data_IF_294653899119
#
_entry.id   IF_294653899119
#
_cell.length_a   1.000
_cell.length_b   1.000
_cell.length_c   1.000
_cell.angle_alpha   90.00
_cell.angle_beta   90.00
_cell.angle_gamma   90.00
#
_symmetry.space_group_name_H-M   'P 1'
#
loop_
_entity.id
_entity.type
_entity.pdbx_description
1 polymer ?
#
# COMPACT_ATOMS: atom_id res chain seq x y z
N UNK A 1 -30.28 9.69 56.77
CA UNK A 1 -29.34 10.08 55.77
C UNK A 1 -29.25 8.83 54.85
N UNK A 2 -30.34 8.60 53.75
CA UNK A 2 -30.83 7.75 52.95
C UNK A 2 -30.65 7.73 51.61
N UNK A 3 -30.48 8.79 50.86
CA UNK A 3 -30.58 9.34 49.75
C UNK A 3 -30.05 9.48 48.73
N UNK A 4 -28.19 9.13 48.88
CA UNK A 4 -26.88 9.57 48.64
C UNK A 4 -26.89 8.10 47.47
N UNK A 5 -27.52 6.92 47.40
CA UNK A 5 -27.11 5.68 46.80
C UNK A 5 -27.52 5.39 45.60
N UNK A 6 -28.48 6.09 44.89
CA UNK A 6 -29.13 6.05 44.04
C UNK A 6 -28.28 6.90 42.85
N UNK A 7 -27.63 7.36 42.79
CA UNK A 7 -26.98 8.16 41.37
C UNK A 7 -25.80 7.57 40.87
N UNK A 8 -25.11 6.23 41.85
CA UNK A 8 -24.27 5.88 40.92
C UNK A 8 -24.39 4.68 40.09
N UNK A 9 -25.90 4.56 39.61
CA UNK A 9 -26.39 3.29 38.86
C UNK A 9 -26.51 3.33 37.33
N UNK A 10 -25.87 5.44 37.03
CA UNK A 10 -26.36 5.77 35.59
C UNK A 10 -25.23 5.18 34.41
N UNK A 11 -24.01 5.33 35.23
CA UNK A 11 -23.03 5.95 34.68
C UNK A 11 -22.35 4.45 34.12
N UNK A 12 -22.64 3.81 34.01
CA UNK A 12 -22.20 2.23 33.46
C UNK A 12 -22.67 2.09 32.12
N UNK A 13 -23.30 2.94 31.40
CA UNK A 13 -23.89 2.71 30.00
C UNK A 13 -23.67 3.11 29.19
N UNK A 14 -22.36 3.54 29.46
CA UNK A 14 -21.76 4.14 28.19
C UNK A 14 -20.67 3.31 27.17
N UNK A 15 -21.18 2.43 26.44
CA UNK A 15 -20.71 2.31 25.14
C UNK A 15 -19.86 1.11 24.99
N UNK A 16 -20.56 -0.14 25.90
CA UNK A 16 -20.55 -1.42 24.69
C UNK A 16 -20.09 -0.98 23.43
N UNK A 17 -19.06 -1.20 22.55
CA UNK A 17 -19.61 -1.13 21.36
C UNK A 17 -19.95 -2.62 20.56
N UNK A 18 -21.22 -2.23 19.84
CA UNK A 18 -21.83 -3.44 19.28
C UNK A 18 -20.73 -3.99 18.54
N UNK A 19 -20.28 -5.53 18.70
CA UNK A 19 -19.53 -5.94 17.32
C UNK A 19 -20.25 -5.88 16.16
N UNK A 20 -21.93 -6.46 15.86
CA UNK A 20 -22.47 -6.22 15.30
C UNK A 20 -22.36 -5.00 14.22
N UNK A 21 -22.76 -4.15 14.98
CA UNK A 21 -22.71 -2.33 14.52
C UNK A 21 -21.08 -2.41 13.70
N UNK A 22 -20.12 -2.76 14.36
CA UNK A 22 -18.81 -2.33 13.78
C UNK A 22 -18.25 -3.46 12.16
N UNK A 23 -19.07 -4.69 12.35
CA UNK A 23 -18.90 -5.15 10.93
C UNK A 23 -19.73 -4.42 10.08
N UNK A 24 -20.93 -4.20 10.48
CA UNK A 24 -21.38 -3.22 9.21
C UNK A 24 -21.40 -2.13 8.96
N UNK A 25 -20.12 -1.39 9.42
CA UNK A 25 -19.87 -0.20 9.40
C UNK A 25 -18.46 -0.35 8.36
N UNK A 26 -17.64 -1.15 9.11
CA UNK A 26 -16.44 -2.09 8.00
C UNK A 26 -16.85 -2.29 6.38
N UNK A 27 -18.35 -3.31 6.59
CA UNK A 27 -18.20 -4.05 5.18
C UNK A 27 -19.53 -2.68 4.67
N UNK A 28 -19.93 -1.79 5.47
CA UNK A 28 -20.28 0.19 4.25
C UNK A 28 -19.24 0.50 3.45
N UNK A 29 -18.11 0.57 4.33
CA UNK A 29 -17.32 1.53 4.09
C UNK A 29 -16.17 0.48 3.33
N UNK A 30 -16.11 -0.47 2.99
CA UNK A 30 -15.51 -2.06 2.09
C UNK A 30 -16.84 -1.41 0.99
N UNK A 31 -18.01 -1.54 0.52
CA UNK A 31 -18.60 -1.99 -0.02
C UNK A 31 -18.77 -0.04 -0.90
N UNK A 32 -18.89 0.76 0.17
CA UNK A 32 -18.48 2.43 -0.66
C UNK A 32 -17.27 2.47 -1.60
N UNK A 33 -16.30 1.63 -1.45
CA UNK A 33 -14.79 1.66 -2.30
C UNK A 33 -14.93 1.15 -3.11
N UNK A 34 -15.86 -0.38 -3.11
CA UNK A 34 -16.00 -0.89 -3.90
C UNK A 34 -16.74 -0.53 -5.35
N UNK A 35 -17.89 0.79 -4.67
CA UNK A 35 -18.82 1.22 -5.72
C UNK A 35 -18.51 2.34 -6.31
N UNK A 36 -17.34 3.02 -5.29
CA UNK A 36 -16.55 4.46 -6.02
C UNK A 36 -15.46 3.91 -7.21
N UNK A 37 -14.45 2.42 -6.83
CA UNK A 37 -14.11 2.09 -8.03
C UNK A 37 -14.35 1.37 -8.91
N UNK A 38 -15.76 0.55 -9.23
CA UNK A 38 -16.48 1.00 -9.94
C UNK A 38 -17.30 2.03 -10.61
N UNK A 39 -17.39 2.77 -10.32
CA UNK A 39 -17.64 4.14 -10.91
C UNK A 39 -16.34 5.02 -11.68
N UNK A 40 -15.40 4.82 -11.14
CA UNK A 40 -14.13 5.26 -11.66
C UNK A 40 -13.69 4.09 -12.76
N UNK A 41 -14.20 2.85 -12.64
CA UNK A 41 -14.12 2.16 -13.98
C UNK A 41 -15.14 2.56 -15.08
N UNK A 42 -16.40 3.20 -14.99
CA UNK A 42 -17.37 3.30 -15.82
C UNK A 42 -16.74 4.41 -16.81
N UNK A 43 -15.97 5.12 -16.10
CA UNK A 43 -15.14 6.65 -16.68
C UNK A 43 -14.29 5.92 -17.80
N UNK A 44 -13.89 4.62 -17.95
CA UNK A 44 -13.32 3.77 -19.17
C UNK A 44 -13.97 3.32 -19.93
N UNK A 45 -13.69 4.16 -20.86
CA UNK A 45 -14.26 2.96 -22.66
C UNK A 45 -13.52 2.00 -22.76
N UNK A 46 -13.87 0.99 -23.67
CA UNK A 46 -12.39 0.34 -24.23
C UNK A 46 -11.41 1.08 -25.35
N UNK A 47 -10.05 0.53 -24.76
CA UNK A 47 -9.44 1.48 -25.30
C UNK A 47 -9.02 2.59 -24.67
N UNK A 48 -9.22 3.10 -23.51
CA UNK A 48 -8.74 4.41 -23.28
C UNK A 48 -8.25 4.59 -21.81
N UNK A 49 -7.41 3.17 -21.89
CA UNK A 49 -6.72 2.99 -20.77
C UNK A 49 -5.15 3.51 -21.04
N UNK A 50 -4.97 4.04 -22.15
CA UNK A 50 -3.98 4.52 -22.43
C UNK A 50 -4.74 5.72 -23.12
N UNK A 51 -4.08 7.10 -22.23
CA UNK A 51 -4.64 8.67 -23.37
C UNK A 51 -3.54 9.31 -24.23
N UNK A 52 -2.48 8.39 -24.29
CA UNK A 52 -1.47 9.11 -25.02
C UNK A 52 -0.34 7.58 -25.92
N UNK A 53 -0.22 8.52 -27.17
CA UNK A 53 0.49 7.71 -27.59
C UNK A 53 2.08 6.79 -27.30
N UNK A 54 2.69 7.35 -26.22
CA UNK A 54 3.66 7.43 -25.55
C UNK A 54 3.33 6.72 -24.57
N UNK A 55 2.06 5.90 -24.06
CA UNK A 55 2.15 5.52 -22.82
C UNK A 55 2.70 3.81 -23.13
N UNK A 56 2.92 3.38 -21.84
CA UNK A 56 3.57 1.81 -22.06
C UNK A 56 2.50 1.04 -21.12
N UNK A 57 1.95 0.27 -21.13
CA UNK A 57 1.49 -0.76 -20.42
C UNK A 57 1.92 -1.72 -19.40
N UNK A 58 1.68 -1.47 -18.21
CA UNK A 58 2.50 -2.67 -17.72
C UNK A 58 1.44 -3.44 -16.76
N UNK A 59 1.17 -4.69 -16.57
CA UNK A 59 0.34 -5.59 -16.03
C UNK A 59 1.21 -6.20 -14.84
N UNK A 60 0.63 -6.30 -13.66
CA UNK A 60 0.98 -6.76 -12.54
C UNK A 60 0.02 -8.35 -11.95
N UNK A 61 0.44 -9.13 -11.69
CA UNK A 61 -1.14 -10.31 -11.46
C UNK A 61 -1.23 -9.97 -10.01
N UNK A 62 -1.93 -10.38 -9.16
CA UNK A 62 -2.22 -10.58 -7.39
C UNK A 62 -1.22 -11.27 -7.05
N UNK A 63 -0.67 -12.59 -7.55
CA UNK A 63 -0.04 -13.60 -7.24
C UNK A 63 1.73 -13.09 -6.90
N UNK A 64 2.03 -12.27 -8.06
CA UNK A 64 3.17 -11.58 -7.99
C UNK A 64 3.21 -10.61 -6.84
N UNK A 65 2.33 -10.07 -6.38
CA UNK A 65 2.55 -8.59 -5.47
C UNK A 65 1.88 -9.70 -4.35
N UNK A 66 1.52 -10.15 -4.49
CA UNK A 66 1.37 -11.48 -2.91
C UNK A 66 2.97 -11.54 -2.84
N UNK A 67 3.15 -12.23 -3.62
CA UNK A 67 5.29 -13.13 -3.39
C UNK A 67 5.85 -11.92 -2.97
N UNK A 68 5.96 -10.43 -3.59
CA UNK A 68 6.75 -9.50 -2.85
C UNK A 68 6.65 -8.82 -1.63
N UNK A 69 5.14 -9.26 -1.20
CA UNK A 69 4.78 -8.41 0.19
C UNK A 69 5.25 -9.69 1.15
N UNK A 70 4.88 -11.10 0.93
CA UNK A 70 5.23 -11.90 1.85
C UNK A 70 6.86 -12.33 1.96
N UNK A 71 7.72 -11.82 0.96
CA UNK A 71 8.81 -11.76 0.99
C UNK A 71 9.46 -10.84 2.05
N UNK A 72 8.58 -9.62 2.03
CA UNK A 72 9.23 -8.58 3.19
C UNK A 72 8.80 -8.66 4.46
N UNK A 73 7.55 -10.05 4.90
CA UNK A 73 7.90 -10.11 5.70
C UNK A 73 9.07 -11.89 6.60
N UNK A 74 9.00 -11.66 8.10
CA UNK A 74 8.37 -10.59 9.08
C UNK A 74 8.70 -9.20 9.28
N UNK A 75 7.90 -8.35 9.58
CA UNK A 75 8.26 -7.38 9.39
C UNK A 75 7.59 -6.00 10.87
N UNK A 76 8.63 -5.39 11.92
CA UNK A 76 8.38 -5.20 12.76
C UNK A 76 8.37 -3.73 12.85
N UNK A 77 7.25 -3.41 13.51
CA UNK A 77 7.11 -1.49 13.74
C UNK A 77 7.07 -1.17 14.56
N UNK A 78 8.24 -0.19 15.74
CA UNK A 78 7.91 0.07 17.09
C UNK A 78 7.44 1.43 17.12
N UNK A 79 6.00 1.71 17.59
CA UNK A 79 5.49 2.48 17.32
C UNK A 79 5.44 4.00 18.48
N UNK A 80 6.33 4.47 18.36
CA UNK A 80 7.04 5.75 19.21
C UNK A 80 7.14 5.39 20.73
N UNK A 81 7.16 3.75 20.84
CA UNK A 81 7.15 2.63 22.70
C UNK A 81 5.61 2.69 23.27
N UNK A 82 4.90 2.89 22.44
CA UNK A 82 3.62 2.81 22.74
C UNK A 82 3.63 1.32 22.58
N UNK A 83 3.52 0.71 21.24
CA UNK A 83 3.41 -0.36 20.82
C UNK A 83 4.05 -1.18 19.96
N UNK A 84 5.07 -1.96 19.79
CA UNK A 84 5.40 -3.09 18.83
C UNK A 84 4.70 -3.88 18.19
N UNK A 85 4.29 -3.51 16.51
CA UNK A 85 3.46 -4.33 16.02
C UNK A 85 4.40 -5.18 15.10
N UNK A 86 4.31 -6.93 15.02
CA UNK A 86 4.66 -7.82 14.22
C UNK A 86 4.04 -8.28 13.19
N UNK A 87 4.27 -7.99 12.00
CA UNK A 87 3.23 -8.87 10.70
C UNK A 87 3.98 -9.90 10.12
N UNK A 88 3.26 -10.75 10.36
CA UNK A 88 3.66 -12.18 9.56
C UNK A 88 3.12 -12.60 8.85
N UNK A 89 2.09 -12.26 7.91
CA UNK A 89 1.74 -13.03 6.73
C UNK A 89 0.92 -11.32 5.85
N UNK A 90 1.20 -11.94 4.70
CA UNK A 90 -0.31 -10.66 3.70
C UNK A 90 -0.95 -11.39 2.79
N UNK A 91 -1.88 -10.95 2.67
CA UNK A 91 -2.81 -11.23 1.16
C UNK A 91 -3.36 -10.04 0.28
N UNK A 92 -3.56 -10.42 -1.02
CA UNK A 92 -3.61 -9.40 -1.74
C UNK A 92 -4.54 -9.84 -2.27
N UNK A 93 -5.87 -8.94 -2.91
CA UNK A 93 -7.02 -8.92 -3.83
C UNK A 93 -7.30 -8.37 -4.70
N UNK A 94 -7.36 -7.96 -6.18
CA UNK A 94 -8.20 -6.64 -6.83
C UNK A 94 -9.47 -7.45 -6.97
N UNK A 95 -10.31 -6.61 -6.44
CA UNK A 95 -11.67 -6.33 -6.69
C UNK A 95 -12.10 -4.68 -6.72
N UNK A 96 -13.16 -4.21 -7.66
CA UNK A 96 -13.67 -3.15 -8.09
C UNK A 96 -12.70 -2.10 -8.09
N UNK A 97 -11.56 -1.99 -8.89
CA UNK A 97 -10.55 -1.35 -8.68
C UNK A 97 -9.73 -0.63 -8.15
N UNK A 98 -10.26 -1.57 -6.82
CA UNK A 98 -8.90 -1.52 -5.49
C UNK A 98 -7.88 -3.01 -5.36
N UNK A 99 -7.12 -2.50 -5.15
CA UNK A 99 -5.88 -3.19 -4.91
C UNK A 99 -5.84 -3.53 -3.24
N UNK A 100 -6.11 -4.46 -2.68
CA UNK A 100 -6.90 -4.53 -1.08
C UNK A 100 -5.51 -5.10 -0.79
N UNK A 101 -5.17 -4.58 0.52
CA UNK A 101 -3.69 -5.60 1.24
C UNK A 101 -4.51 -5.82 2.29
N UNK A 102 -4.93 -6.88 3.29
CA UNK A 102 -4.78 -7.37 4.50
C UNK A 102 -3.53 -8.28 4.90
N UNK A 103 -3.06 -7.65 6.12
CA UNK A 103 -1.76 -7.96 6.78
C UNK A 103 -2.24 -8.29 8.48
N UNK A 104 -1.86 -9.57 8.80
CA UNK A 104 -2.27 -10.14 10.02
C UNK A 104 -0.82 -10.23 10.37
N UNK A 105 -0.89 -9.67 12.05
CA UNK A 105 0.74 -10.38 12.80
C UNK A 105 -0.20 -10.31 14.51
N UNK A 106 0.91 -9.36 15.27
CA UNK A 106 0.56 -9.12 16.56
C UNK A 106 0.99 -8.15 16.93
N UNK A 107 0.13 -7.45 17.91
CA UNK A 107 0.63 -5.83 18.41
C UNK A 107 0.65 -6.20 20.38
N UNK A 108 1.96 -6.01 20.84
CA UNK A 108 2.34 -5.98 22.20
C UNK A 108 2.30 -4.25 22.47
N UNK A 109 1.82 -4.33 23.98
CA UNK A 109 2.26 -3.07 24.83
C UNK A 109 3.72 -2.74 25.14
N UNK A 110 3.99 -1.44 24.91
CA UNK A 110 5.93 -2.05 25.01
C UNK A 110 5.55 -1.19 26.63
N UNK A 111 5.14 -0.71 27.40
CA UNK A 111 4.68 -0.87 28.86
C UNK A 111 4.39 -1.84 29.51
N UNK A 112 3.78 -2.34 28.61
CA UNK A 112 2.99 -3.97 29.22
C UNK A 112 3.70 -5.28 28.13
N UNK A 113 5.02 -5.73 28.21
CA UNK A 113 5.22 -6.79 27.30
C UNK A 113 4.19 -8.41 27.62
N UNK A 114 3.84 -8.39 28.58
CA UNK A 114 3.46 -9.88 28.72
C UNK A 114 1.82 -9.20 27.97
N UNK A 115 1.29 -8.00 27.66
CA UNK A 115 -0.42 -7.46 27.32
C UNK A 115 0.11 -7.94 25.40
N UNK A 116 -0.02 -9.15 24.98
CA UNK A 116 -0.09 -8.57 23.38
C UNK A 116 -1.71 -9.20 22.83
N UNK A 117 -1.55 -8.96 21.68
CA UNK A 117 -3.06 -9.66 20.51
C UNK A 117 -2.65 -9.51 19.30
N UNK A 118 -3.53 -10.49 18.45
CA UNK A 118 -3.97 -10.38 17.33
C UNK A 118 -4.42 -9.20 16.24
N UNK A 119 -3.14 -9.17 15.68
CA UNK A 119 -3.81 -7.60 14.66
C UNK A 119 -4.28 -7.75 13.59
N UNK A 120 -5.37 -7.66 12.65
CA UNK A 120 -5.61 -7.53 11.35
C UNK A 120 -5.70 -6.25 11.17
N UNK A 121 -4.71 -5.91 9.67
CA UNK A 121 -4.72 -4.26 9.26
C UNK A 121 -5.20 -4.83 8.05
N UNK A 122 -6.20 -3.63 7.78
CA UNK A 122 -6.72 -3.99 6.23
C UNK A 122 -6.33 -2.46 5.68
N UNK A 123 -6.26 -2.44 4.21
CA UNK A 123 -6.00 -1.52 3.38
C UNK A 123 -5.71 -1.69 2.10
N UNK A 124 -5.11 -0.48 1.12
CA UNK A 124 -5.18 -1.01 -0.42
C UNK A 124 -3.97 -0.06 -0.84
N UNK A 125 -2.86 -1.02 -1.59
CA UNK A 125 -2.39 -0.02 -2.30
C UNK A 125 -2.15 0.90 -2.96
N UNK A 126 -2.06 1.95 -2.69
CA UNK A 126 -1.90 3.36 -3.59
C UNK A 126 -0.71 4.27 -3.77
N UNK A 127 -0.70 5.30 -4.34
CA UNK A 127 0.53 6.17 -4.65
C UNK A 127 1.70 5.79 -5.38
N UNK A 128 1.65 4.90 -6.47
CA UNK A 128 2.45 4.64 -7.35
C UNK A 128 3.56 5.71 -8.09
N UNK A 129 4.25 5.64 -7.46
CA UNK A 129 5.75 6.56 -7.98
C UNK A 129 6.71 5.69 -8.74
N UNK A 130 7.92 6.33 -9.11
CA UNK A 130 8.76 6.02 -10.12
C UNK A 130 9.75 6.08 -8.85
N UNK A 131 11.17 5.93 -8.50
CA UNK A 131 11.65 6.88 -8.47
C UNK A 131 12.88 6.99 -8.84
N UNK A 132 14.08 7.49 -8.08
CA UNK A 132 15.49 8.42 -8.76
C UNK A 132 16.01 7.11 -9.56
N UNK A 133 15.96 5.59 -9.13
CA UNK A 133 16.55 4.70 -9.43
C UNK A 133 15.58 4.20 -10.88
N UNK A 134 14.31 4.64 -11.10
CA UNK A 134 13.39 4.15 -12.09
C UNK A 134 13.18 2.86 -11.47
N UNK A 135 12.76 3.04 -10.38
CA UNK A 135 12.04 1.39 -10.07
C UNK A 135 10.70 2.03 -9.99
N UNK A 136 9.56 1.31 -9.76
CA UNK A 136 8.08 1.27 -9.73
C UNK A 136 7.73 1.04 -8.26
N UNK A 137 7.52 2.39 -7.85
CA UNK A 137 7.17 2.09 -6.38
C UNK A 137 5.74 1.74 -5.89
N UNK A 138 4.83 1.48 -4.85
CA UNK A 138 3.75 1.06 -4.47
C UNK A 138 3.52 1.49 -2.91
N UNK A 139 3.17 2.77 -2.43
CA UNK A 139 2.75 2.13 -0.91
C UNK A 139 1.41 1.37 -0.59
N UNK A 140 1.26 1.48 0.73
CA UNK A 140 0.07 0.33 1.28
C UNK A 140 -0.15 1.76 2.34
N UNK A 141 -1.72 1.95 1.94
CA UNK A 141 -2.44 2.91 2.84
C UNK A 141 -3.24 1.91 3.98
N UNK A 142 -3.23 2.14 5.24
CA UNK A 142 -3.87 1.23 6.04
C UNK A 142 -5.13 2.13 6.23
N UNK A 143 -6.11 1.37 6.80
CA UNK A 143 -7.42 2.22 6.86
C UNK A 143 -8.43 1.56 7.80
N UNK A 144 -7.93 0.43 8.27
CA UNK A 144 -8.95 -0.11 9.26
C UNK A 144 -8.13 -1.01 10.09
N UNK A 145 -8.42 -1.43 11.40
CA UNK A 145 -7.92 -2.24 12.16
C UNK A 145 -8.83 -2.85 12.98
N UNK A 146 -8.29 -4.17 13.22
CA UNK A 146 -8.82 -5.11 13.90
C UNK A 146 -7.84 -5.87 14.90
N UNK A 147 -8.43 -6.00 16.38
CA UNK A 147 -7.72 -6.38 17.28
C UNK A 147 -8.73 -7.52 17.90
N UNK A 148 -8.35 -9.21 17.76
CA UNK A 148 -9.04 -9.94 18.01
C UNK A 148 -7.95 -11.03 19.49
N UNK A 149 -8.51 -11.50 19.83
CA UNK A 149 -7.61 -12.85 21.11
C UNK A 149 -6.25 -12.26 21.51
N UNK A 150 -6.87 -11.29 22.75
CA UNK A 150 -6.05 -11.01 23.53
C UNK A 150 -4.69 -12.04 24.24
N UNK A 151 -3.93 -12.22 25.01
CA UNK A 151 -3.09 -12.55 25.91
C UNK A 151 -2.36 -11.96 27.05
N UNK A 152 -2.09 -12.71 27.72
CA UNK A 152 -1.10 -12.37 29.17
C UNK A 152 -2.17 -11.04 30.00
N UNK A 153 -3.60 -11.37 29.89
CA UNK A 153 -4.56 -10.71 30.78
C UNK A 153 -5.70 -11.25 31.31
N UNK A 154 -6.10 -11.68 32.24
CA UNK A 154 -7.28 -12.16 32.97
C UNK A 154 -8.15 -12.15 32.02
N UNK A 155 -8.98 -13.48 31.27
CA UNK A 155 -10.12 -13.61 30.57
C UNK A 155 -10.91 -12.45 30.86
N UNK A 156 -11.28 -12.27 31.98
CA UNK A 156 -12.54 -11.27 32.59
C UNK A 156 -11.99 -9.67 32.03
N UNK A 157 -10.81 -9.41 31.91
CA UNK A 157 -10.29 -8.17 30.94
C UNK A 157 -9.88 -7.89 29.72
N UNK A 158 -10.72 -9.06 28.69
CA UNK A 158 -10.22 -9.47 27.64
C UNK A 158 -10.81 -7.90 26.44
N UNK A 159 -12.14 -7.61 26.82
CA UNK A 159 -12.88 -6.21 26.29
C UNK A 159 -11.89 -5.21 26.52
N UNK A 160 -11.56 -5.19 27.39
CA UNK A 160 -10.19 -3.93 28.33
C UNK A 160 -9.41 -3.67 27.50
N UNK A 161 -8.79 -4.95 27.73
CA UNK A 161 -6.92 -5.14 26.76
C UNK A 161 -7.19 -4.86 25.01
N UNK A 162 -8.46 -5.62 24.54
CA UNK A 162 -8.63 -5.15 22.89
C UNK A 162 -8.96 -3.73 22.96
N UNK A 163 -9.51 -3.23 23.58
CA UNK A 163 -10.04 -1.65 23.39
C UNK A 163 -8.76 -0.91 23.66
N UNK A 164 -8.03 -1.05 24.67
CA UNK A 164 -6.71 -0.18 24.97
C UNK A 164 -5.87 -0.26 23.56
N UNK A 165 -5.41 -1.83 23.47
CA UNK A 165 -4.67 -1.72 22.36
C UNK A 165 -5.44 -1.41 21.03
N UNK A 166 -6.81 -1.47 20.34
CA UNK A 166 -6.95 -0.72 19.33
C UNK A 166 -7.07 0.76 19.33
N UNK A 167 -7.42 1.05 20.62
CA UNK A 167 -7.22 2.78 20.54
C UNK A 167 -5.79 3.30 20.23
N UNK A 168 -4.63 2.62 20.62
CA UNK A 168 -3.46 2.81 20.53
C UNK A 168 -3.00 2.80 19.06
N UNK A 169 -3.10 1.97 18.32
CA UNK A 169 -2.81 1.58 16.84
C UNK A 169 -3.74 2.26 16.02
N UNK A 170 -5.30 2.64 16.19
CA UNK A 170 -6.11 3.38 15.65
C UNK A 170 -5.32 4.72 15.78
N UNK A 171 -4.67 5.25 16.82
CA UNK A 171 -4.09 6.87 17.14
C UNK A 171 -2.94 6.78 16.56
N UNK A 172 -2.11 5.63 15.85
CA UNK A 172 -0.62 5.45 15.42
C UNK A 172 -0.71 5.13 13.96
N UNK A 173 -2.17 5.10 13.66
CA UNK A 173 -2.23 4.74 12.09
C UNK A 173 -1.72 5.33 11.03
N UNK A 174 -1.58 7.01 11.04
CA UNK A 174 -0.42 7.27 10.03
C UNK A 174 0.75 6.96 10.58
N UNK A 175 1.83 6.44 11.49
CA UNK A 175 3.19 6.41 11.68
C UNK A 175 3.04 4.84 11.28
N UNK A 176 2.46 4.35 11.51
CA UNK A 176 2.09 2.99 11.20
C UNK A 176 2.60 3.19 9.21
N UNK A 177 1.41 3.72 8.95
CA UNK A 177 1.43 3.83 7.34
C UNK A 177 2.66 3.85 6.77
N UNK A 178 3.31 5.23 7.25
CA UNK A 178 4.45 5.45 6.86
C UNK A 178 5.69 4.99 7.17
N UNK A 179 5.36 3.83 8.01
CA UNK A 179 6.70 3.02 8.27
C UNK A 179 6.61 1.47 7.77
N UNK A 180 5.21 1.22 7.48
CA UNK A 180 5.51 0.17 5.96
C UNK A 180 6.07 0.51 4.58
N UNK A 181 6.85 -0.91 4.20
CA UNK A 181 7.75 -0.81 3.72
C UNK A 181 7.12 -0.18 1.81
N UNK A 182 7.65 0.43 1.29
CA UNK A 182 7.11 0.61 -0.56
C UNK A 182 7.01 -0.92 -0.89
N UNK A 183 6.28 -1.00 -1.85
CA UNK A 183 6.38 -2.28 -2.71
C UNK A 183 6.79 -2.27 -3.88
N UNK A 184 8.19 -2.45 -4.32
CA UNK A 184 8.67 -2.52 -5.29
C UNK A 184 8.26 -3.64 -6.32
N UNK A 185 7.68 -2.96 -7.49
CA UNK A 185 7.05 -3.63 -8.28
C UNK A 185 8.31 -4.34 -10.00
N UNK A 186 8.64 -5.20 -9.45
CA UNK A 186 10.03 -5.50 -10.47
C UNK A 186 9.80 -5.15 -12.20
N UNK A 187 9.91 -4.33 -12.48
CA UNK A 187 10.41 -3.68 -13.77
C UNK A 187 11.14 -3.08 -13.79
N UNK A 188 11.97 -3.20 -15.12
CA UNK A 188 13.30 -2.81 -15.16
C UNK A 188 13.19 -1.25 -16.17
N UNK A 189 13.15 -0.43 -15.41
CA UNK A 189 12.98 0.77 -17.01
C UNK A 189 14.20 1.36 -16.94
N UNK A 190 14.67 1.76 -18.55
CA UNK A 190 15.67 1.67 -19.02
C UNK A 190 15.50 3.46 -18.80
N UNK A 191 17.02 3.79 -18.00
CA UNK A 191 17.19 5.08 -18.31
C UNK A 191 17.13 6.30 -19.37
N UNK A 192 17.63 6.15 -20.26
CA UNK A 192 18.16 6.62 -21.40
C UNK A 192 17.95 5.67 -22.72
N UNK A 193 17.63 6.39 -23.74
CA UNK A 193 17.94 5.68 -25.17
C UNK A 193 18.99 6.08 -25.66
N UNK A 194 19.79 5.03 -25.79
CA UNK A 194 21.29 5.07 -26.45
C UNK A 194 21.30 4.68 -27.98
N UNK A 195 21.21 5.78 -28.86
CA UNK A 195 21.73 5.25 -30.45
C UNK A 195 22.92 5.12 -30.54
N UNK A 196 23.23 3.74 -31.13
CA UNK A 196 24.41 3.80 -31.58
C UNK A 196 25.38 4.34 -32.51
N UNK A 197 26.67 4.71 -32.63
CA UNK A 197 27.18 5.39 -33.78
C UNK A 197 27.16 4.60 -34.80
N UNK A 198 26.92 4.96 -36.33
CA UNK A 198 27.15 4.29 -37.74
C UNK A 198 28.17 4.57 -38.42
N UNK A 199 29.09 3.67 -38.43
CA UNK A 199 30.48 3.69 -38.53
C UNK A 199 30.94 5.07 -40.16
N UNK A 200 32.44 5.28 -40.32
CA UNK A 200 32.40 6.47 -41.67
C UNK A 200 31.95 5.03 -42.79
N UNK A 201 32.69 3.87 -42.90
CA UNK A 201 32.38 3.32 -44.07
C UNK A 201 31.05 2.60 -44.40
N UNK A 202 30.14 3.40 -43.76
CA UNK A 202 27.73 3.39 -44.13
C UNK A 202 27.51 4.45 -45.00
N UNK A 203 27.02 4.55 -46.10
CA UNK A 203 26.76 6.01 -46.89
C UNK A 203 25.87 6.63 -45.58
N UNK A 204 26.03 6.56 -44.68
CA UNK A 204 25.64 7.79 -44.02
C UNK A 204 26.08 7.40 -42.65
N UNK A 205 26.90 8.39 -42.02
CA UNK A 205 27.70 8.38 -40.81
C UNK A 205 26.56 9.32 -39.67
N UNK A 206 26.41 8.59 -38.29
CA UNK A 206 25.66 9.33 -37.35
C UNK A 206 26.11 8.86 -36.34
N UNK A 207 26.59 10.19 -35.54
CA UNK A 207 27.23 10.12 -34.13
C UNK A 207 26.75 9.12 -33.13
N UNK A 208 27.21 8.85 -32.19
CA UNK A 208 26.20 7.72 -31.27
C UNK A 208 25.88 8.69 -30.40
N UNK A 209 24.49 8.96 -29.94
CA UNK A 209 24.11 9.97 -29.16
C UNK A 209 22.47 9.01 -27.88
N UNK A 210 22.47 9.71 -27.35
CA UNK A 210 21.39 9.59 -25.85
C UNK A 210 20.56 10.36 -25.38
N UNK A 211 19.35 10.02 -25.57
CA UNK A 211 18.41 10.78 -24.73
C UNK A 211 17.78 10.14 -23.50
N UNK A 212 17.81 10.92 -22.58
CA UNK A 212 17.23 11.10 -21.07
C UNK A 212 15.69 10.12 -21.03
N UNK A 213 14.95 9.69 -20.54
CA UNK A 213 13.46 9.02 -20.72
C UNK A 213 13.32 9.33 -19.13
N UNK A 214 12.16 10.07 -18.84
CA UNK A 214 11.33 10.36 -17.72
C UNK A 214 10.18 9.16 -17.95
N UNK A 215 10.08 8.61 -16.55
CA UNK A 215 8.64 7.70 -17.14
C UNK A 215 8.19 8.39 -15.42
N UNK A 216 6.77 8.26 -15.74
CA UNK A 216 6.02 8.57 -14.67
C UNK A 216 4.49 7.65 -14.62
N UNK A 217 4.14 7.36 -13.45
CA UNK A 217 3.14 6.57 -13.35
C UNK A 217 1.90 7.41 -13.75
N UNK A 218 1.19 7.44 -15.10
CA UNK A 218 -0.19 8.04 -15.26
C UNK A 218 -1.43 7.45 -14.63
N UNK A 219 -1.29 6.39 -14.77
CA UNK A 219 -3.45 5.79 -13.94
C UNK A 219 -2.67 4.13 -14.18
N UNK A 220 -3.19 4.27 -13.05
CA UNK A 220 -3.19 2.58 -12.27
C UNK A 220 -4.58 2.13 -12.11
N UNK A 221 -5.43 0.80 -12.67
CA UNK A 221 -6.15 0.69 -12.30
C UNK A 221 -6.43 -0.90 -12.22
N UNK A 222 -7.07 -1.32 -11.36
CA UNK A 222 -7.18 -3.27 -10.35
C UNK A 222 -8.07 -3.65 -11.06
N UNK A 223 -8.15 -4.28 -12.08
CA UNK A 223 -9.11 -5.27 -12.78
C UNK A 223 -8.67 -6.52 -13.73
N UNK A 224 -9.59 -7.55 -13.33
CA UNK A 224 -9.68 -8.79 -13.69
C UNK A 224 -8.25 -9.63 -12.86
N UNK A 225 -8.18 -9.64 -11.61
CA UNK A 225 -7.13 -9.72 -10.73
C UNK A 225 -5.35 -9.34 -11.58
N UNK A 226 -6.06 -8.49 -12.35
CA UNK A 226 -4.60 -7.61 -12.52
C UNK A 226 -4.35 -6.24 -12.02
N UNK A 227 -3.27 -5.31 -12.08
CA UNK A 227 -2.90 -4.44 -11.64
C UNK A 227 -2.01 -4.03 -13.39
N UNK A 228 -3.21 -3.19 -13.68
CA UNK A 228 -2.65 -2.08 -15.24
C UNK A 228 -2.31 -0.89 -14.64
N UNK A 229 -1.14 -0.70 -14.96
CA UNK A 229 -0.30 0.84 -14.42
C UNK A 229 0.02 1.07 -16.19
N UNK A 230 -0.56 2.03 -15.76
CA UNK A 230 -0.09 3.30 -17.58
C UNK A 230 1.46 3.86 -16.73
N UNK A 231 2.17 3.70 -17.87
CA UNK A 231 3.70 4.63 -17.25
C UNK A 231 3.44 5.69 -18.87
N UNK A 232 3.76 7.05 -18.75
CA UNK A 232 4.03 7.86 -19.53
C UNK A 232 5.41 8.09 -19.80
N UNK A 233 5.86 7.78 -20.98
CA UNK A 233 7.34 8.23 -21.14
C UNK A 233 7.54 9.53 -21.87
N UNK A 234 8.49 9.99 -21.83
CA UNK A 234 8.95 10.97 -22.33
C UNK A 234 10.24 11.26 -22.59
N UNK A 235 10.47 11.70 -23.79
CA UNK A 235 11.96 11.60 -24.29
C UNK A 235 12.58 12.50 -24.27
N UNK A 236 14.04 13.20 -23.79
CA UNK A 236 14.56 14.49 -23.21
C UNK A 236 14.99 14.54 -24.92
N UNK A 237 16.17 15.54 -25.25
CA UNK A 237 16.63 16.11 -26.18
C UNK A 237 17.68 15.46 -25.94
N UNK A 238 18.50 14.60 -27.50
CA UNK A 238 19.53 13.98 -27.77
C UNK A 238 20.70 14.92 -27.39
N UNK A 239 21.36 14.65 -26.79
CA UNK A 239 23.22 14.27 -26.71
C UNK A 239 24.39 13.61 -27.35
N UNK A 240 25.26 14.23 -28.08
CA UNK A 240 25.52 13.31 -28.79
C UNK A 240 26.79 12.94 -27.76
N UNK A 241 27.15 11.85 -27.25
CA UNK A 241 27.87 11.01 -26.93
C UNK A 241 29.17 11.23 -27.60
N UNK A 242 30.14 11.92 -27.22
CA UNK A 242 31.63 12.24 -27.52
C UNK A 242 32.53 10.88 -27.31
N UNK A 243 32.16 9.89 -27.30
CA UNK A 243 33.59 8.80 -27.29
C UNK A 243 34.47 9.41 -27.50
N UNK A 244 35.13 9.50 -25.90
CA UNK A 244 36.26 9.72 -25.74
C UNK A 244 37.37 8.18 -26.30
N UNK A 245 37.62 8.65 -27.99
CA UNK A 245 38.85 8.09 -28.21
C UNK A 245 39.85 8.49 -27.89
N UNK A 246 40.14 7.80 -26.03
CA UNK A 246 42.14 7.73 -25.39
C UNK A 246 42.66 7.23 -26.76
N UNK A 247 43.67 8.05 -27.24
CA UNK A 247 44.81 7.53 -28.02
C UNK A 247 46.23 6.45 -27.84
#
# INVERSE_FOLDING_TARGET
MTRALALLWFAVACGRADPVARERIVLRDQLRREVAGYRALEGYAPGTVMDRKTDVLVTVTDTLLRSLLVAALPLTIDLRNRARITLTEAQVSFRANVARVDLTGHVQRTSFPHIAAAVKLRGALDRFTVDKKHALGARINIDDVAIDTPSGALAAFDPLVIAVLQSVVERSLPELTEALPSVAIPVRLDQAMNLPSFGPDAALSVAASSAPLTVTASRVIAFQNRLWIALHVELGAFTTVTSGVKP
#
